data_IF_026865254103
#
_entry.id   IF_026865254103
#
_cell.length_a   1.000
_cell.length_b   1.000
_cell.length_c   1.000
_cell.angle_alpha   90.00
_cell.angle_beta   90.00
_cell.angle_gamma   90.00
#
_symmetry.space_group_name_H-M   'P 1'
#
loop_
_entity.id
_entity.type
_entity.pdbx_description
1 polymer ?
#
# COMPACT_ATOMS: atom_id res chain seq x y z
N UNK A 1 8.72 7.03 -6.48
CA UNK A 1 8.28 5.64 -6.20
C UNK A 1 7.17 5.93 -4.92
N UNK A 2 6.34 5.41 -5.40
CA UNK A 2 4.79 5.16 -4.87
C UNK A 2 5.41 4.60 -3.51
N UNK A 3 6.14 3.21 -2.83
CA UNK A 3 6.43 3.02 -2.12
C UNK A 3 6.96 4.02 -0.76
N UNK A 4 7.56 4.88 -1.33
CA UNK A 4 8.18 5.96 -0.90
C UNK A 4 6.94 6.97 -0.34
N UNK A 5 5.82 6.99 -0.70
CA UNK A 5 4.99 7.98 -0.17
C UNK A 5 4.08 7.10 0.60
N UNK A 6 4.25 5.83 0.62
CA UNK A 6 3.27 4.71 1.74
C UNK A 6 4.35 4.85 3.16
N UNK A 7 5.41 4.37 2.85
CA UNK A 7 6.11 4.01 3.96
C UNK A 7 6.36 4.83 5.51
N UNK A 8 6.17 6.28 5.48
CA UNK A 8 5.73 6.88 6.52
C UNK A 8 4.51 6.46 7.52
N UNK A 9 3.44 6.03 7.29
CA UNK A 9 1.87 5.34 7.38
C UNK A 9 2.30 4.27 7.43
N UNK A 10 3.31 3.43 7.22
CA UNK A 10 4.04 2.19 7.14
C UNK A 10 3.04 1.40 8.78
N UNK A 11 3.37 2.37 9.82
CA UNK A 11 3.94 2.03 11.54
C UNK A 11 2.51 1.79 11.60
N UNK A 12 1.41 2.62 11.03
CA UNK A 12 -0.11 2.47 11.41
C UNK A 12 -0.33 1.01 10.61
N UNK A 13 -0.08 0.56 10.18
CA UNK A 13 -0.29 -1.15 9.70
C UNK A 13 0.59 -2.26 10.10
N UNK A 14 1.74 -1.96 11.16
CA UNK A 14 2.37 -3.18 11.53
C UNK A 14 1.93 -2.60 13.09
N UNK A 15 1.99 -1.74 13.63
CA UNK A 15 2.02 -1.48 15.43
C UNK A 15 0.54 -2.50 15.79
N UNK A 16 -0.50 -2.39 15.34
CA UNK A 16 -1.92 -3.10 15.30
C UNK A 16 -1.26 -4.86 15.69
N UNK A 17 0.04 -5.51 14.91
CA UNK A 17 0.04 -6.39 14.81
C UNK A 17 1.35 -7.17 15.36
N UNK A 18 2.33 -6.19 15.46
CA UNK A 18 3.78 -5.88 16.43
C UNK A 18 3.98 -4.48 16.11
N UNK A 19 4.49 -4.86 17.80
CA UNK A 19 4.45 -3.65 18.57
C UNK A 19 5.88 -3.16 18.44
N UNK A 20 6.05 -2.10 17.73
CA UNK A 20 7.60 -1.53 17.17
C UNK A 20 7.98 -0.70 17.97
N UNK A 21 9.27 -0.68 18.37
CA UNK A 21 9.50 0.88 19.38
C UNK A 21 9.28 1.87 19.00
N UNK A 22 8.81 1.72 17.60
CA UNK A 22 8.31 3.57 17.18
C UNK A 22 6.60 3.65 16.79
N UNK A 23 6.95 4.82 16.88
CA UNK A 23 4.84 5.48 16.36
C UNK A 23 4.99 6.53 15.39
N UNK A 24 3.96 6.48 15.06
CA UNK A 24 4.17 7.22 13.78
C UNK A 24 4.36 8.59 13.91
N UNK A 25 3.95 9.36 15.31
CA UNK A 25 5.59 10.87 15.53
C UNK A 25 6.87 10.25 15.12
N UNK A 26 7.10 9.49 15.38
CA UNK A 26 8.47 9.08 15.29
C UNK A 26 8.92 8.86 13.92
N UNK A 27 8.36 8.32 13.07
CA UNK A 27 7.94 8.07 11.64
C UNK A 27 8.04 9.23 10.89
N UNK A 28 7.03 10.28 11.20
CA UNK A 28 7.17 11.67 10.60
C UNK A 28 7.96 12.43 11.18
N UNK A 29 9.03 12.37 11.82
CA UNK A 29 10.15 12.54 12.35
C UNK A 29 11.41 12.75 11.34
N UNK A 30 12.38 14.11 11.38
CA UNK A 30 13.25 14.43 10.69
C UNK A 30 14.10 12.90 10.80
N UNK A 31 14.64 12.41 11.97
CA UNK A 31 15.47 11.40 12.44
C UNK A 31 14.62 9.96 11.73
N UNK A 32 13.33 10.04 11.45
CA UNK A 32 12.42 9.01 11.58
C UNK A 32 12.77 8.63 9.83
N UNK A 33 12.89 9.70 9.14
CA UNK A 33 13.18 9.67 7.86
C UNK A 33 14.40 8.95 7.33
N UNK A 34 15.32 9.02 8.13
CA UNK A 34 16.47 8.14 8.05
C UNK A 34 16.93 6.74 8.65
N UNK A 35 15.88 6.64 10.04
CA UNK A 35 16.15 5.29 10.77
C UNK A 35 15.38 3.94 10.68
N UNK A 36 14.17 4.57 10.02
CA UNK A 36 12.77 3.93 9.75
C UNK A 36 12.36 3.92 8.49
N UNK A 37 12.24 5.25 7.69
CA UNK A 37 11.50 5.12 6.54
C UNK A 37 12.58 4.81 5.25
N UNK A 38 13.56 5.26 5.46
CA UNK A 38 14.63 4.95 4.48
C UNK A 38 14.94 3.14 4.32
N UNK A 39 15.07 2.44 5.81
CA UNK A 39 15.30 1.47 5.68
C UNK A 39 13.65 0.50 5.34
N UNK A 40 13.05 0.90 5.85
CA UNK A 40 11.90 0.06 5.61
C UNK A 40 11.24 0.29 4.65
N UNK A 41 11.66 1.05 3.74
CA UNK A 41 11.08 1.58 2.30
C UNK A 41 12.06 1.01 1.18
N UNK A 42 13.44 0.55 1.61
CA UNK A 42 14.37 -0.25 0.49
C UNK A 42 13.66 -1.50 1.22
N UNK A 43 13.06 -2.32 2.53
CA UNK A 43 12.62 -3.56 2.56
C UNK A 43 11.92 -3.84 1.85
N UNK A 44 11.06 -2.65 1.58
CA UNK A 44 9.69 -3.12 0.61
C UNK A 44 10.12 -2.93 -0.82
N UNK A 45 10.95 -2.18 -0.75
CA UNK A 45 11.53 -2.23 -2.45
C UNK A 45 11.84 -3.38 -3.00
N UNK A 46 12.84 -3.98 -2.20
CA UNK A 46 13.30 -5.11 -2.09
C UNK A 46 12.43 -6.67 -2.32
N UNK A 47 10.85 -6.15 -1.48
CA UNK A 47 10.67 -7.38 -1.20
C UNK A 47 9.28 -7.06 -2.69
N UNK A 48 9.32 -5.90 -2.81
CA UNK A 48 9.08 -5.43 -4.39
C UNK A 48 9.79 -6.38 -5.64
N UNK A 49 10.44 -6.07 -5.88
CA UNK A 49 11.37 -6.13 -6.78
C UNK A 49 11.77 -7.79 -6.84
N UNK A 50 12.09 -8.45 -6.57
CA UNK A 50 12.11 -9.89 -6.10
C UNK A 50 11.43 -10.69 -5.29
N UNK A 51 10.30 -10.49 -5.09
CA UNK A 51 9.46 -11.61 -4.76
C UNK A 51 7.80 -11.22 -5.15
N UNK A 52 7.06 -10.07 -5.40
CA UNK A 52 6.09 -9.61 -5.56
C UNK A 52 6.41 -9.10 -7.07
N UNK A 53 6.87 -8.77 -7.73
CA UNK A 53 6.97 -7.82 -9.13
C UNK A 53 7.37 -9.20 -10.27
N UNK A 54 8.20 -10.74 -9.83
CA UNK A 54 8.53 -11.54 -10.85
C UNK A 54 6.97 -12.40 -10.82
N UNK A 55 6.38 -12.78 -9.40
CA UNK A 55 5.14 -13.29 -9.74
C UNK A 55 3.49 -12.77 -9.95
N UNK A 56 3.44 -11.62 -9.89
CA UNK A 56 2.31 -10.63 -9.24
C UNK A 56 1.42 -10.85 -11.16
N UNK A 57 1.83 -10.93 -11.98
CA UNK A 57 1.05 -11.30 -13.29
C UNK A 57 0.86 -12.52 -13.46
N UNK A 58 1.59 -13.84 -12.75
CA UNK A 58 1.20 -15.40 -12.95
C UNK A 58 0.14 -15.55 -11.79
N UNK A 59 -0.17 -14.54 -10.46
CA UNK A 59 -1.36 -14.83 -9.41
C UNK A 59 -2.35 -13.66 -10.00
N UNK A 60 -2.21 -13.00 -11.17
CA UNK A 60 -3.22 -12.10 -11.38
C UNK A 60 -4.30 -13.33 -12.51
N UNK A 61 -5.42 -12.76 -12.57
CA UNK A 61 -6.67 -13.31 -13.41
C UNK A 61 -6.43 -13.43 -14.88
N UNK A 62 -6.77 -14.38 -15.37
CA UNK A 62 -5.86 -14.21 -16.58
C UNK A 62 -6.45 -12.65 -17.82
N UNK A 63 -7.63 -12.51 -17.51
CA UNK A 63 -8.34 -11.63 -18.47
C UNK A 63 -7.25 -10.21 -17.79
N UNK A 64 -6.86 -10.48 -16.52
CA UNK A 64 -5.38 -9.07 -16.48
C UNK A 64 -4.12 -9.61 -16.81
N UNK A 65 -3.90 -10.58 -16.14
CA UNK A 65 -2.22 -10.79 -16.30
C UNK A 65 -1.97 -10.65 -17.97
N UNK A 66 -2.86 -10.90 -18.87
CA UNK A 66 -2.91 -10.64 -20.78
C UNK A 66 -2.82 -8.98 -20.59
N UNK A 67 -2.92 -8.08 -20.13
CA UNK A 67 -2.84 -6.44 -19.93
C UNK A 67 -1.57 -6.07 -19.29
N UNK A 68 -1.11 -6.81 -18.22
CA UNK A 68 -0.22 -6.41 -17.06
C UNK A 68 1.59 -6.19 -17.84
N UNK A 69 1.99 -5.60 -17.96
CA UNK A 69 3.60 -5.65 -18.06
C UNK A 69 4.57 -6.97 -17.99
N UNK A 70 5.52 -7.04 -18.60
CA UNK A 70 6.11 -7.88 -17.85
C UNK A 70 7.30 -7.41 -16.91
N UNK A 71 7.65 -8.74 -16.16
CA UNK A 71 8.57 -7.79 -15.30
C UNK A 71 9.94 -7.73 -15.88
N UNK A 72 10.76 -6.65 -15.51
CA UNK A 72 12.62 -6.52 -16.14
C UNK A 72 12.63 -6.49 -15.07
N UNK A 73 14.10 -7.35 -15.03
CA UNK A 73 15.04 -7.65 -14.11
C UNK A 73 15.43 -6.40 -13.73
N UNK A 74 16.50 -6.41 -12.17
CA UNK A 74 17.11 -5.30 -11.72
C UNK A 74 17.90 -4.93 -12.50
N UNK A 75 18.08 -3.48 -12.80
CA UNK A 75 19.49 -3.28 -12.99
C UNK A 75 19.96 -2.32 -12.17
N UNK A 76 21.81 -2.01 -12.37
CA UNK A 76 22.07 -1.14 -11.79
C UNK A 76 21.31 0.30 -11.81
N UNK A 77 21.20 0.96 -12.51
CA UNK A 77 20.27 2.09 -12.81
C UNK A 77 19.20 1.86 -11.85
N UNK A 78 18.36 1.10 -11.55
CA UNK A 78 17.08 0.84 -10.83
C UNK A 78 17.63 1.16 -9.04
N UNK A 79 19.08 -0.03 -9.01
CA UNK A 79 19.33 0.38 -7.81
C UNK A 79 19.81 1.83 -7.04
N UNK A 80 20.40 2.29 -8.15
CA UNK A 80 21.50 3.64 -7.81
C UNK A 80 20.04 4.48 -7.69
N UNK A 81 18.87 4.69 -8.45
CA UNK A 81 17.77 5.44 -8.23
C UNK A 81 16.69 4.98 -6.89
N UNK A 82 16.96 3.92 -6.42
CA UNK A 82 15.91 2.64 -5.14
C UNK A 82 15.88 4.13 -4.14
N UNK A 83 16.80 4.77 -3.37
CA UNK A 83 16.96 5.32 -2.06
C UNK A 83 16.57 6.82 -2.71
N UNK A 84 16.72 7.55 -3.80
CA UNK A 84 16.57 8.74 -4.02
C UNK A 84 14.94 8.79 -4.39
N UNK A 85 14.52 8.05 -5.10
CA UNK A 85 12.80 7.53 -5.22
C UNK A 85 12.09 7.46 -4.21
N UNK A 86 12.84 6.50 -3.06
CA UNK A 86 11.81 6.29 -1.68
C UNK A 86 12.11 7.99 -1.06
N UNK A 87 13.33 8.30 -0.99
CA UNK A 87 13.27 9.51 -0.41
C UNK A 87 12.30 11.00 -1.20
N UNK A 88 12.09 11.06 -2.62
CA UNK A 88 11.29 11.67 -2.88
C UNK A 88 9.64 11.61 -2.89
N UNK A 89 9.84 10.68 -2.33
CA UNK A 89 8.26 9.64 -2.09
C UNK A 89 8.34 9.96 -0.59
N UNK A 90 8.89 9.91 0.46
CA UNK A 90 8.60 10.36 1.56
C UNK A 90 8.91 11.61 1.60
N UNK A 91 9.18 12.56 1.40
CA UNK A 91 9.34 14.24 0.97
C UNK A 91 8.40 14.67 0.59
N UNK A 92 7.28 14.02 -0.31
CA UNK A 92 6.21 14.43 -1.10
C UNK A 92 5.22 14.01 -0.04
N UNK A 93 5.23 12.84 0.68
CA UNK A 93 4.24 12.35 1.63
C UNK A 93 3.85 13.58 2.62
N UNK A 94 5.18 13.69 3.54
CA UNK A 94 5.68 14.80 4.55
C UNK A 94 4.91 15.88 4.28
N UNK A 95 5.92 16.39 3.31
CA UNK A 95 5.07 17.85 2.49
C UNK A 95 3.35 17.94 2.55
N UNK A 96 3.11 16.61 2.32
CA UNK A 96 1.51 16.76 1.63
C UNK A 96 1.04 17.17 2.80
N UNK A 97 0.97 16.10 4.05
CA UNK A 97 0.84 15.94 5.46
C UNK A 97 0.34 17.46 5.98
N UNK A 98 1.38 18.29 6.09
CA UNK A 98 1.43 19.58 6.21
C UNK A 98 0.28 20.68 6.03
N UNK A 99 -0.08 20.33 4.97
CA UNK A 99 -1.27 20.63 4.19
C UNK A 99 -2.51 20.14 4.82
N UNK A 100 -2.46 18.91 5.00
CA UNK A 100 -3.63 17.84 4.99
C UNK A 100 -4.35 17.19 6.45
N UNK A 101 -3.20 17.44 7.60
CA UNK A 101 -3.49 17.15 8.72
C UNK A 101 -3.06 17.90 10.00
N UNK A 102 -3.70 17.85 11.20
CA UNK A 102 -3.80 19.05 12.03
C UNK A 102 -2.66 18.66 12.75
N UNK A 103 -1.93 19.17 13.75
CA UNK A 103 -0.70 19.11 14.41
C UNK A 103 0.51 20.01 13.55
N UNK A 104 0.50 20.35 12.33
CA UNK A 104 1.39 20.97 11.63
C UNK A 104 1.27 22.71 11.48
N UNK A 105 2.47 23.10 11.31
CA UNK A 105 2.35 24.86 11.72
C UNK A 105 1.05 25.64 10.15
N UNK A 106 0.87 24.72 9.55
CA UNK A 106 0.10 25.20 8.32
C UNK A 106 -1.25 25.07 8.92
N UNK A 107 -1.81 24.26 9.81
CA UNK A 107 -2.75 23.74 10.07
C UNK A 107 -3.57 23.78 11.36
N UNK A 108 -2.41 24.29 12.00
CA UNK A 108 -2.51 24.22 13.87
C UNK A 108 -3.48 25.75 13.89
N UNK A 109 -3.94 26.04 15.20
CA UNK A 109 -5.15 27.21 15.55
C UNK A 109 -4.08 28.64 14.65
N UNK A 110 -4.68 29.48 13.93
CA UNK A 110 -4.16 30.84 13.29
C UNK A 110 -3.31 30.92 12.20
N UNK A 111 -3.26 29.65 11.75
CA UNK A 111 -2.12 28.99 10.98
C UNK A 111 -2.94 29.61 9.31
N UNK A 112 -2.27 29.62 8.12
CA UNK A 112 -2.74 30.12 6.94
C UNK A 112 -3.74 29.09 6.44
N UNK A 113 -3.49 27.59 6.98
CA UNK A 113 -5.14 26.75 6.37
C UNK A 113 -5.96 26.47 7.67
N UNK A 114 -6.09 26.82 8.72
CA UNK A 114 -7.31 26.98 9.40
C UNK A 114 -8.28 28.16 9.23
N UNK A 115 -8.98 27.63 8.78
CA UNK A 115 -9.75 28.18 8.09
C UNK A 115 -11.50 26.83 7.84
N UNK A 116 -12.09 27.38 7.87
CA UNK A 116 -13.14 26.41 7.33
C UNK A 116 -14.50 26.61 6.44
N UNK A 117 -14.57 25.73 5.60
CA UNK A 117 -15.60 25.44 4.58
C UNK A 117 -16.84 24.54 4.55
N UNK A 118 -18.16 25.65 4.82
CA UNK A 118 -19.05 24.44 5.75
C UNK A 118 -18.76 24.02 7.07
N UNK A 119 -19.14 22.50 6.93
CA UNK A 119 -18.88 21.94 8.24
C UNK A 119 -17.37 21.11 8.38
N UNK A 120 -16.26 21.62 7.64
CA UNK A 120 -15.00 20.75 7.63
C UNK A 120 -13.54 21.76 7.36
N UNK A 121 -13.03 21.32 8.15
CA UNK A 121 -12.00 22.12 7.96
C UNK A 121 -11.19 22.34 6.64
N UNK A 122 -10.38 23.05 5.76
CA UNK A 122 -9.74 23.30 4.81
C UNK A 122 -9.05 22.49 4.16
N UNK A 123 -8.14 21.74 5.44
CA UNK A 123 -7.07 20.96 5.28
C UNK A 123 -7.65 19.77 5.32
N UNK A 124 -9.14 19.43 5.95
CA UNK A 124 -9.73 18.24 5.33
C UNK A 124 -10.70 17.90 4.49
N UNK A 125 -10.96 19.57 3.58
CA UNK A 125 -11.29 19.51 2.17
C UNK A 125 -10.27 19.00 1.52
N UNK A 126 -8.89 19.45 1.74
CA UNK A 126 -7.99 19.26 1.05
C UNK A 126 -7.87 17.49 0.91
N UNK A 127 -7.33 17.13 2.26
CA UNK A 127 -7.45 15.54 2.41
C UNK A 127 -8.39 14.99 1.75
N UNK A 128 -9.36 15.07 1.61
CA UNK A 128 -10.47 14.33 1.30
C UNK A 128 -10.71 14.18 -0.34
N UNK A 129 -10.11 15.48 -0.89
CA UNK A 129 -10.10 16.09 -2.16
C UNK A 129 -9.37 15.37 -3.21
N UNK A 130 -8.10 15.56 -2.33
CA UNK A 130 -6.73 14.57 -2.86
C UNK A 130 -7.31 13.17 -3.18
N UNK A 131 -8.13 12.44 -2.09
CA UNK A 131 -8.49 11.19 -1.84
C UNK A 131 -9.35 11.00 -3.05
N UNK A 132 -10.54 11.54 -3.03
CA UNK A 132 -10.95 11.47 -4.74
C UNK A 132 -9.86 11.60 -5.49
N UNK A 133 -9.77 12.85 -5.89
CA UNK A 133 -8.93 13.25 -7.32
C UNK A 133 -7.84 11.56 -7.24
N UNK A 134 -7.37 10.98 -6.30
CA UNK A 134 -6.12 9.69 -6.56
C UNK A 134 -6.71 8.72 -6.85
N UNK A 135 -8.43 8.48 -6.39
CA UNK A 135 -8.61 7.26 -6.66
C UNK A 135 -9.43 7.31 -8.03
N UNK A 136 -9.69 8.71 -8.96
CA UNK A 136 -10.33 8.82 -9.87
C UNK A 136 -9.08 8.78 -11.04
N UNK A 137 -7.53 9.16 -10.32
CA UNK A 137 -6.37 8.93 -11.34
C UNK A 137 -5.91 7.64 -11.04
N UNK A 138 -6.31 6.27 -10.58
CA UNK A 138 -6.35 5.16 -10.35
C UNK A 138 -7.31 4.82 -11.29
N UNK A 139 -8.36 5.19 -11.05
CA UNK A 139 -9.78 4.37 -12.23
C UNK A 139 -9.36 4.97 -13.54
N UNK A 140 -8.47 5.80 -13.87
CA UNK A 140 -8.45 6.46 -15.13
C UNK A 140 -7.23 5.82 -15.56
N UNK A 141 -6.31 5.12 -15.13
CA UNK A 141 -5.09 4.21 -15.28
C UNK A 141 -5.53 2.80 -15.53
N UNK A 142 -6.52 2.60 -15.02
CA UNK A 142 -7.19 1.21 -14.94
C UNK A 142 -7.91 0.90 -16.21
N UNK A 143 -8.79 2.27 -16.24
CA UNK A 143 -9.76 2.34 -17.64
C UNK A 143 -8.58 2.36 -19.26
N UNK A 144 -7.45 3.09 -19.04
CA UNK A 144 -6.24 3.09 -19.73
C UNK A 144 -5.97 1.45 -19.99
N UNK A 145 -5.56 0.96 -18.60
CA UNK A 145 -4.81 -0.27 -18.81
C UNK A 145 -5.65 -1.66 -19.61
N UNK A 146 -7.44 -1.35 -19.78
CA UNK A 146 -8.16 -1.92 -20.35
C UNK A 146 -7.84 -2.10 -21.83
N UNK A 147 -7.88 -1.01 -22.37
CA UNK A 147 -7.80 -0.50 -23.55
C UNK A 147 -6.25 -0.76 -24.41
N UNK A 148 -5.82 -1.39 -23.24
CA UNK A 148 -4.32 -1.22 -24.08
C UNK A 148 -4.39 -2.95 -24.60
N UNK A 149 -4.03 -3.25 -26.12
CA UNK A 149 -4.28 -4.46 -26.52
C UNK A 149 -3.77 -5.86 -25.71
N UNK A 150 -4.66 -7.07 -25.94
CA UNK A 150 -4.51 -7.73 -25.37
C UNK A 150 -3.17 -8.39 -25.87
N UNK A 151 -1.81 -8.87 -24.71
CA UNK A 151 -0.64 -9.86 -25.05
C UNK A 151 -1.70 -11.06 -25.89
N UNK A 152 -0.57 -12.27 -26.71
CA UNK A 152 -0.83 -12.90 -27.45
C UNK A 152 -0.96 -14.56 -26.39
N UNK A 153 -0.24 -14.27 -25.34
CA UNK A 153 -0.62 -15.28 -24.12
C UNK A 153 -0.29 -15.15 -22.49
N UNK A 154 -0.37 -15.40 -21.68
CA UNK A 154 -0.07 -15.03 -20.45
C UNK A 154 -0.12 -17.02 -19.73
N UNK A 155 0.61 -16.68 -18.47
CA UNK A 155 1.03 -17.59 -17.56
C UNK A 155 0.29 -17.25 -16.69
N UNK A 156 -0.87 -17.61 -16.65
CA UNK A 156 -1.48 -17.58 -15.43
C UNK A 156 -1.72 -18.88 -15.15
N UNK A 157 -1.44 -18.79 -13.08
CA UNK A 157 -1.94 -20.16 -12.53
C UNK A 157 -2.25 -19.26 -11.48
N UNK A 158 -4.06 -18.67 -12.24
CA UNK A 158 -4.83 -18.02 -11.26
C UNK A 158 -5.42 -19.55 -10.53
N UNK A 159 -4.94 -19.35 -9.01
CA UNK A 159 -5.22 -20.24 -7.99
C UNK A 159 -6.54 -19.25 -7.00
N UNK A 160 -7.94 -20.01 -6.90
CA UNK A 160 -8.67 -18.97 -6.03
C UNK A 160 -8.43 -18.70 -4.60
N UNK A 161 -7.36 -19.45 -4.44
CA UNK A 161 -6.90 -19.37 -2.55
C UNK A 161 -6.43 -18.40 -1.96
N UNK A 162 -5.42 -17.63 -3.18
CA UNK A 162 -4.55 -16.87 -2.48
C UNK A 162 -5.60 -15.55 -2.23
N UNK A 163 -6.59 -15.57 -3.20
CA UNK A 163 -7.65 -14.42 -3.16
C UNK A 163 -8.77 -14.39 -2.42
N UNK A 164 -9.16 -15.96 -1.61
CA UNK A 164 -9.56 -16.44 -0.64
C UNK A 164 -9.45 -15.80 0.89
N UNK A 165 -8.44 -15.60 0.89
CA UNK A 165 -7.33 -15.21 2.13
C UNK A 165 -7.69 -13.58 2.76
N UNK A 166 -7.70 -12.85 1.52
CA UNK A 166 -7.90 -11.10 1.71
C UNK A 166 -9.35 -11.37 2.20
N UNK A 167 -10.62 -11.52 1.23
CA UNK A 167 -11.71 -11.89 1.81
C UNK A 167 -11.45 -12.54 3.56
N UNK A 168 -11.27 -13.49 3.79
CA UNK A 168 -11.41 -14.09 4.79
C UNK A 168 -10.67 -12.81 6.08
N UNK A 169 -9.76 -12.96 5.76
CA UNK A 169 -9.14 -11.45 6.44
C UNK A 169 -9.38 -10.19 6.33
N UNK A 170 -10.54 -9.84 5.32
CA UNK A 170 -11.03 -8.90 5.21
C UNK A 170 -12.63 -8.61 5.97
N UNK A 171 -13.25 -9.60 6.02
CA UNK A 171 -14.49 -10.64 6.36
C UNK A 171 -14.05 -10.49 8.10
N UNK A 172 -12.88 -11.26 8.56
CA UNK A 172 -12.64 -11.82 9.83
C UNK A 172 -12.12 -10.91 10.70
N UNK A 173 -11.50 -9.41 10.05
CA UNK A 173 -10.68 -8.59 11.14
C UNK A 173 -12.03 -7.35 11.89
N UNK A 174 -13.02 -7.24 11.05
CA UNK A 174 -14.28 -6.97 11.11
C UNK A 174 -15.20 -7.24 12.10
N UNK A 175 -15.17 -8.92 12.05
CA UNK A 175 -15.98 -9.75 13.19
C UNK A 175 -15.15 -9.87 14.32
N UNK A 176 -14.00 -10.16 14.48
CA UNK A 176 -12.98 -10.08 15.37
C UNK A 176 -12.75 -8.66 16.20
N UNK A 177 -12.83 -7.33 15.71
CA UNK A 177 -12.95 -6.50 16.07
C UNK A 177 -14.59 -5.76 17.10
N UNK A 178 -15.62 -6.12 15.88
CA UNK A 178 -17.04 -6.16 16.81
C UNK A 178 -17.09 -6.83 17.92
N UNK A 179 -16.81 -8.16 17.79
CA UNK A 179 -16.40 -8.76 18.96
C UNK A 179 -15.95 -8.22 20.31
N UNK A 180 -14.73 -7.20 20.05
CA UNK A 180 -13.85 -6.62 21.02
C UNK A 180 -14.63 -5.34 21.58
N UNK A 181 -15.54 -4.56 20.71
CA UNK A 181 -16.20 -3.00 20.47
C UNK A 181 -17.23 -3.03 20.98
N UNK A 182 -17.37 -2.88 22.39
CA UNK A 182 -18.93 -2.59 22.75
C UNK A 182 -19.82 -1.72 21.96
N UNK A 183 -20.90 -2.62 21.57
CA UNK A 183 -21.72 -2.06 20.48
C UNK A 183 -22.45 -0.93 20.61
N UNK A 184 -22.27 -0.02 21.60
CA UNK A 184 -22.99 1.05 22.17
C UNK A 184 -22.21 2.46 21.59
N UNK A 185 -20.98 2.02 21.87
CA UNK A 185 -19.80 3.10 21.41
C UNK A 185 -20.18 3.70 19.55
N UNK A 186 -20.37 4.90 19.65
CA UNK A 186 -21.11 5.64 18.56
C UNK A 186 -19.79 5.51 17.13
N UNK A 187 -18.87 5.57 17.36
CA UNK A 187 -18.05 5.33 16.37
C UNK A 187 -17.85 3.28 15.88
N UNK A 188 -18.49 2.83 16.33
CA UNK A 188 -17.94 1.29 15.93
C UNK A 188 -18.26 0.99 14.54
N UNK A 189 -19.58 1.33 13.65
CA UNK A 189 -19.67 1.28 12.76
C UNK A 189 -18.71 2.16 11.42
N UNK A 190 -18.30 2.84 12.42
CA UNK A 190 -16.84 3.92 11.43
C UNK A 190 -16.05 2.98 11.30
N UNK A 191 -15.31 2.72 12.67
CA UNK A 191 -13.76 1.80 12.65
C UNK A 191 -14.49 0.31 11.98
N UNK A 192 -15.41 -0.32 12.37
CA UNK A 192 -15.65 -1.54 11.27
C UNK A 192 -15.25 -1.49 10.04
N UNK A 193 -16.02 -0.30 9.48
CA UNK A 193 -15.76 0.27 8.16
C UNK A 193 -14.16 0.35 7.58
N UNK A 194 -13.79 1.16 8.34
CA UNK A 194 -12.21 1.41 8.56
C UNK A 194 -11.25 -0.05 8.24
N UNK A 195 -11.83 -0.72 9.27
CA UNK A 195 -11.04 -1.75 9.25
C UNK A 195 -11.46 -2.79 8.26
N UNK A 196 -12.37 -2.95 7.46
CA UNK A 196 -12.79 -3.77 6.78
C UNK A 196 -11.77 -3.55 4.99
N UNK A 197 -11.31 -2.11 5.07
CA UNK A 197 -11.08 -1.68 4.01
C UNK A 197 -9.88 -1.80 3.93
N UNK A 198 -8.59 -1.72 5.21
CA UNK A 198 -7.31 -1.19 5.56
C UNK A 198 -7.01 -3.39 5.60
N UNK A 199 -8.29 -3.81 6.48
CA UNK A 199 -7.82 -5.49 6.51
C UNK A 199 -7.93 -6.25 4.84
N UNK A 200 -8.47 -5.63 3.97
CA UNK A 200 -8.99 -6.60 2.65
C UNK A 200 -7.66 -5.96 1.51
N UNK A 201 -7.53 -4.37 2.23
CA UNK A 201 -5.81 -4.41 1.11
C UNK A 201 -4.74 -5.02 1.75
N UNK A 202 -4.49 -4.94 3.11
CA UNK A 202 -3.52 -5.83 3.55
C UNK A 202 -3.42 -7.16 3.09
N UNK A 203 -4.63 -7.55 3.41
CA UNK A 203 -4.65 -9.15 2.96
C UNK A 203 -4.45 -9.23 1.37
N UNK A 204 -4.99 -8.45 0.40
CA UNK A 204 -4.31 -8.63 -1.25
C UNK A 204 -2.55 -8.59 -1.22
N UNK A 205 -2.52 -7.48 -0.55
CA UNK A 205 -0.99 -7.40 -0.52
C UNK A 205 -0.03 -8.60 -0.05
N UNK A 206 -0.49 -9.45 0.99
CA UNK A 206 0.14 -10.68 2.21
C UNK A 206 -0.06 -12.13 1.28
N UNK A 207 -1.41 -12.10 0.61
CA UNK A 207 -1.30 -13.15 -0.43
C UNK A 207 -0.68 -12.75 -2.15
N UNK A 208 -0.82 -11.25 -2.60
CA UNK A 208 -0.17 -11.35 -3.43
C UNK A 208 1.49 -12.18 -2.85
N UNK A 209 2.09 -11.84 -2.00
CA UNK A 209 3.44 -11.83 -1.61
C UNK A 209 4.18 -13.35 -1.22
N UNK A 210 2.95 -14.23 -0.84
CA UNK A 210 3.23 -15.36 -0.65
C UNK A 210 2.90 -16.39 -1.66
N UNK A 211 1.96 -15.66 -2.54
CA UNK A 211 2.07 -16.21 -3.86
C UNK A 211 3.12 -16.66 -4.87
N UNK A 212 3.74 -15.31 -5.10
CA UNK A 212 5.35 -14.48 -5.51
C UNK A 212 6.06 -15.56 -4.99
N UNK A 213 6.06 -16.08 -3.58
CA UNK A 213 6.99 -16.80 -3.25
C UNK A 213 6.76 -17.93 -3.34
N UNK A 214 5.45 -18.86 -3.69
CA UNK A 214 5.25 -19.98 -3.50
C UNK A 214 5.68 -20.49 -5.37
N UNK A 215 5.27 -19.38 -5.93
CA UNK A 215 5.78 -19.66 -7.50
C UNK A 215 7.64 -19.96 -7.86
N UNK A 216 7.71 -18.50 -7.10
CA UNK A 216 9.29 -18.71 -6.93
C UNK A 216 10.11 -20.42 -6.39
N UNK A 217 9.64 -20.44 -5.34
CA UNK A 217 9.77 -22.07 -5.13
C UNK A 217 9.95 -23.44 -5.49
N UNK A 218 8.72 -22.93 -6.55
CA UNK A 218 8.22 -24.11 -7.76
C UNK A 218 8.97 -23.66 -9.16
N UNK A 219 9.43 -22.57 -9.32
CA UNK A 219 10.67 -22.36 -10.71
C UNK A 219 11.98 -22.86 -9.97
N UNK A 220 12.71 -22.84 -8.85
CA UNK A 220 13.37 -22.56 -8.39
C UNK A 220 14.20 -24.51 -8.08
N UNK A 221 12.95 -24.88 -7.71
CA UNK A 221 12.72 -26.61 -7.01
C UNK A 221 13.34 -27.19 -9.06
N UNK A 222 12.20 -26.38 -9.69
CA UNK A 222 12.37 -27.51 -11.27
C UNK A 222 13.69 -27.29 -12.19
N UNK A 223 14.15 -26.13 -11.62
CA UNK A 223 15.75 -26.09 -12.04
C UNK A 223 16.60 -26.78 -11.50
N UNK A 224 16.73 -27.04 -10.04
CA UNK A 224 17.74 -27.93 -9.68
C UNK A 224 17.52 -29.50 -10.10
N UNK A 225 15.96 -29.55 -10.08
CA UNK A 225 15.59 -30.88 -10.53
C UNK A 225 16.55 -31.20 -12.24
N UNK A 226 16.30 -30.46 -13.03
CA UNK A 226 16.73 -30.21 -14.58
C UNK A 226 18.21 -30.22 -14.29
N UNK A 227 19.33 -30.04 -13.40
CA UNK A 227 20.65 -30.18 -13.16
C UNK A 227 20.80 -31.46 -13.46
#
# INVERSE_FOLDING_TARGET
MVIGALVPDAVMFINPFYRMPWNYGDAHSFLGVWLINIPLGMVLWLCWEFVIAPGYRTCAPKWLALRLPDHRPTTLKKVAWAIPSVLVGICTHLLWDSFTHAGYPLTSPGGPLDHTIGKLSLFRVLQHGSSVLGLGGVLLWILLLLRYPKRRSASSHWRLWPWLLPVITGVMAPVYLIMQQNFAHPKVLKLALLNIVTGSVSGVLVCAFFCALLLLGIKGARRVLRR
#
